data_IF_914376375062
#
_entry.id   IF_914376375062
#
_cell.length_a   1.000
_cell.length_b   1.000
_cell.length_c   1.000
_cell.angle_alpha   90.00
_cell.angle_beta   90.00
_cell.angle_gamma   90.00
#
_symmetry.space_group_name_H-M   'P 1'
#
loop_
_entity.id
_entity.type
_entity.pdbx_description
1 polymer ?
#
# COMPACT_ATOMS: atom_id res chain seq x y z
N UNK A 1 -9.91 6.47 -13.06
CA UNK A 1 -9.31 7.75 -12.76
C UNK A 1 -8.19 7.77 -13.30
N UNK A 2 -7.04 7.12 -12.57
CA UNK A 2 -5.74 7.24 -13.26
C UNK A 2 -5.49 6.78 -14.94
N UNK A 3 -6.19 5.87 -15.22
CA UNK A 3 -6.38 5.51 -16.50
C UNK A 3 -6.97 6.15 -17.25
N UNK A 4 -8.67 6.82 -17.05
CA UNK A 4 -9.20 8.10 -17.68
C UNK A 4 -7.85 8.73 -18.01
N UNK A 5 -7.22 9.71 -16.91
CA UNK A 5 -6.14 10.85 -17.41
C UNK A 5 -4.42 10.25 -17.55
N UNK A 6 -3.91 9.19 -17.46
CA UNK A 6 -3.06 9.14 -17.92
C UNK A 6 -2.38 7.98 -18.70
N UNK A 7 -3.35 7.31 -18.88
CA UNK A 7 -3.06 5.72 -20.06
C UNK A 7 -3.98 5.96 -21.24
N UNK A 8 -5.12 6.42 -21.39
CA UNK A 8 -6.24 6.20 -22.18
C UNK A 8 -5.94 7.45 -23.39
N UNK A 9 -5.31 8.54 -23.19
CA UNK A 9 -5.01 9.86 -23.71
C UNK A 9 -3.45 9.44 -24.46
N UNK A 10 -3.26 8.33 -24.23
CA UNK A 10 -1.74 7.85 -24.88
C UNK A 10 -1.99 6.89 -26.25
N UNK A 11 -3.08 6.22 -26.29
CA UNK A 11 -3.46 5.26 -27.21
C UNK A 11 -4.74 5.61 -27.76
N UNK A 12 -4.12 5.59 -29.24
CA UNK A 12 -5.21 6.36 -30.23
C UNK A 12 -5.96 5.40 -31.29
N UNK A 13 -5.45 4.06 -31.45
CA UNK A 13 -5.26 2.57 -31.75
C UNK A 13 -6.56 2.13 -31.60
N UNK A 14 -7.28 2.42 -30.58
CA UNK A 14 -8.35 1.48 -29.45
C UNK A 14 -8.64 1.66 -28.49
N UNK A 15 -9.88 1.24 -27.86
CA UNK A 15 -10.18 1.32 -26.77
C UNK A 15 -9.45 0.85 -25.00
N UNK A 16 -9.11 1.64 -24.05
CA UNK A 16 -8.62 1.64 -22.94
C UNK A 16 -9.28 1.50 -21.72
N UNK A 17 -9.76 0.08 -21.36
CA UNK A 17 -10.95 0.02 -20.30
C UNK A 17 -10.05 -0.43 -18.91
N UNK A 18 -10.41 0.62 -17.70
CA UNK A 18 -10.09 0.05 -16.82
C UNK A 18 -10.74 -0.98 -15.92
N UNK A 19 -10.29 -2.23 -15.40
CA UNK A 19 -12.10 -3.07 -14.91
C UNK A 19 -11.52 -3.27 -13.44
N UNK A 20 -12.34 -3.17 -12.31
CA UNK A 20 -12.03 -3.19 -11.04
C UNK A 20 -11.79 -4.40 -10.51
N UNK A 21 -12.30 -5.68 -10.86
CA UNK A 21 -12.45 -7.24 -10.66
C UNK A 21 -12.43 -8.14 -11.69
N UNK A 22 -12.52 -9.20 -11.35
CA UNK A 22 -12.31 -10.33 -12.30
C UNK A 22 -13.64 -11.07 -12.23
N UNK A 23 -14.80 -10.63 -11.62
CA UNK A 23 -16.13 -10.71 -12.27
C UNK A 23 -16.47 -9.93 -13.40
N UNK A 24 -16.32 -8.28 -13.41
CA UNK A 24 -16.80 -7.26 -14.26
C UNK A 24 -15.97 -7.76 -15.64
N UNK A 25 -14.67 -8.50 -15.21
CA UNK A 25 -13.74 -8.57 -16.99
C UNK A 25 -14.51 -9.19 -17.98
N UNK A 26 -15.43 -10.39 -17.66
CA UNK A 26 -16.34 -11.46 -18.52
C UNK A 26 -16.61 -9.91 -19.51
N UNK A 27 -17.76 -9.45 -18.49
CA UNK A 27 -18.73 -8.50 -18.88
C UNK A 27 -18.42 -7.41 -20.32
N UNK A 28 -17.38 -7.21 -19.68
CA UNK A 28 -16.61 -6.70 -20.73
C UNK A 28 -15.99 -6.52 -22.07
N UNK A 29 -15.42 -7.93 -21.73
CA UNK A 29 -14.67 -8.31 -22.75
C UNK A 29 -16.25 -8.99 -23.61
N UNK A 30 -17.52 -9.56 -22.96
CA UNK A 30 -18.48 -9.83 -23.82
C UNK A 30 -19.01 -8.57 -24.76
N UNK A 31 -19.09 -7.23 -24.15
CA UNK A 31 -19.60 -6.33 -24.60
C UNK A 31 -18.59 -6.06 -25.64
N UNK A 32 -16.83 -6.03 -25.66
CA UNK A 32 -16.41 -5.59 -26.57
C UNK A 32 -16.22 -6.69 -28.09
N UNK A 33 -16.50 -8.01 -27.58
CA UNK A 33 -16.56 -9.17 -28.71
C UNK A 33 -17.74 -9.12 -28.98
N UNK A 34 -18.80 -8.20 -29.22
CA UNK A 34 -20.65 -8.36 -29.55
C UNK A 34 -20.23 -7.11 -30.59
N UNK A 35 -20.30 -7.76 -31.77
CA UNK A 35 -20.33 -6.49 -33.03
C UNK A 35 -21.38 -5.27 -32.72
N UNK A 36 -22.76 -5.90 -32.18
CA UNK A 36 -23.76 -4.74 -32.33
C UNK A 36 -23.96 -3.74 -30.86
N UNK A 37 -23.01 -4.43 -29.98
CA UNK A 37 -22.98 -3.35 -29.04
C UNK A 37 -20.99 -2.74 -28.06
N UNK A 38 -20.49 -3.25 -29.18
CA UNK A 38 -18.93 -2.96 -29.01
C UNK A 38 -19.09 -1.79 -29.46
N UNK A 39 -19.29 -0.53 -30.20
CA UNK A 39 -18.63 0.49 -30.52
C UNK A 39 -19.81 1.57 -29.62
N UNK A 40 -20.87 1.57 -29.37
CA UNK A 40 -21.58 2.28 -28.33
C UNK A 40 -21.12 1.95 -26.68
N UNK A 41 -20.63 1.21 -26.42
CA UNK A 41 -20.06 0.59 -25.39
C UNK A 41 -18.35 1.52 -25.00
N UNK A 42 -18.25 1.31 -26.01
CA UNK A 42 -16.49 2.05 -25.95
C UNK A 42 -17.10 3.62 -26.22
N UNK A 43 -17.90 4.06 -26.80
CA UNK A 43 -18.47 5.14 -26.65
C UNK A 43 -18.65 5.67 -25.08
N UNK A 44 -19.24 5.10 -24.46
CA UNK A 44 -20.23 5.12 -23.71
C UNK A 44 -18.77 5.40 -22.48
N UNK A 45 -17.50 4.69 -22.48
CA UNK A 45 -16.91 4.60 -21.66
C UNK A 45 -15.99 5.73 -22.11
N UNK A 46 -15.48 6.26 -23.24
CA UNK A 46 -15.03 7.44 -23.61
C UNK A 46 -15.44 8.86 -23.39
N UNK A 47 -16.84 8.98 -23.26
CA UNK A 47 -17.33 10.01 -22.54
C UNK A 47 -17.19 9.98 -20.79
N UNK A 48 -17.04 8.93 -20.28
CA UNK A 48 -17.17 8.18 -18.74
C UNK A 48 -15.89 9.34 -18.58
N UNK A 49 -14.85 8.62 -19.28
CA UNK A 49 -13.29 9.49 -18.99
C UNK A 49 -13.41 10.83 -19.78
N UNK A 50 -13.90 11.07 -20.31
CA UNK A 50 -13.72 12.70 -20.68
C UNK A 50 -14.42 13.35 -19.35
N UNK A 51 -15.69 12.82 -18.37
CA UNK A 51 -16.21 13.33 -17.52
C UNK A 51 -14.98 13.16 -16.36
N UNK A 52 -14.55 12.42 -16.06
CA UNK A 52 -13.65 11.80 -15.07
C UNK A 52 -11.94 12.69 -15.01
N UNK A 53 -11.78 12.73 -16.42
CA UNK A 53 -10.44 14.07 -16.95
C UNK A 53 -10.72 15.57 -16.69
N UNK A 54 -12.27 15.63 -16.87
CA UNK A 54 -12.58 17.11 -16.87
C UNK A 54 -12.79 17.41 -15.19
N UNK A 55 -13.27 16.75 -14.69
CA UNK A 55 -13.11 16.54 -12.98
C UNK A 55 -12.22 16.50 -12.36
N UNK A 56 -11.19 15.79 -12.90
CA UNK A 56 -9.69 15.53 -12.19
C UNK A 56 -8.87 17.00 -12.43
N UNK A 57 -9.04 17.55 -13.64
CA UNK A 57 -8.29 18.95 -13.63
C UNK A 57 -9.02 19.91 -13.40
N UNK A 58 -9.97 20.12 -13.09
CA UNK A 58 -11.05 20.97 -12.26
C UNK A 58 -10.77 20.98 -11.18
N UNK A 59 -10.84 19.94 -10.12
CA UNK A 59 -10.05 19.48 -8.65
C UNK A 59 -8.57 19.89 -8.73
N UNK A 60 -7.65 19.96 -9.62
CA UNK A 60 -6.45 19.99 -9.52
C UNK A 60 -5.98 21.83 -9.37
N UNK A 61 -6.92 22.52 -9.86
CA UNK A 61 -7.09 24.09 -9.71
C UNK A 61 -7.30 24.33 -8.58
N UNK A 62 -8.17 23.64 -7.30
CA UNK A 62 -7.89 23.74 -6.07
C UNK A 62 -7.05 23.30 -5.22
N UNK A 63 -6.07 22.11 -5.69
CA UNK A 63 -5.08 21.81 -4.79
C UNK A 63 -4.06 23.15 -4.69
N UNK A 64 -3.80 24.18 -3.34
CA UNK A 64 -3.23 24.73 -2.90
C UNK A 64 -1.92 24.27 -2.36
N UNK A 65 -0.86 24.50 -3.09
CA UNK A 65 0.75 23.77 -2.00
C UNK A 65 1.46 24.84 -1.98
N UNK A 66 1.92 24.86 -0.53
CA UNK A 66 3.14 25.60 0.01
C UNK A 66 4.52 25.74 -0.72
N UNK A 67 5.08 26.41 -0.66
CA UNK A 67 6.32 26.74 -1.38
C UNK A 67 7.29 26.10 -0.49
N UNK A 68 8.08 24.62 -1.16
CA UNK A 68 8.60 24.02 0.33
C UNK A 68 9.49 25.01 1.57
N UNK A 69 10.36 25.96 1.48
CA UNK A 69 10.76 26.15 2.33
C UNK A 69 9.63 26.99 3.66
N UNK A 70 8.51 27.13 3.04
CA UNK A 70 7.39 27.95 4.03
C UNK A 70 7.12 26.23 4.59
N UNK A 71 6.73 25.31 4.32
CA UNK A 71 6.41 23.86 4.30
C UNK A 71 7.56 23.82 5.82
N UNK A 72 8.60 23.88 5.35
CA UNK A 72 10.05 23.40 6.12
C UNK A 72 9.96 24.06 7.54
N UNK A 73 9.39 25.35 7.48
CA UNK A 73 9.10 26.37 8.75
C UNK A 73 8.10 26.24 9.32
N UNK A 74 7.32 25.22 8.96
CA UNK A 74 6.25 24.92 9.45
C UNK A 74 5.58 23.17 9.73
N UNK A 75 7.36 22.46 9.96
CA UNK A 75 7.75 21.15 10.30
C UNK A 75 7.34 20.90 11.33
N UNK A 76 7.12 19.75 12.09
CA UNK A 76 7.02 19.44 13.20
C UNK A 76 8.41 19.19 13.74
N UNK A 77 7.68 19.89 15.12
CA UNK A 77 9.16 19.63 16.18
C UNK A 77 8.59 19.46 17.54
N UNK A 78 9.40 18.21 17.91
CA UNK A 78 8.84 17.88 19.60
C UNK A 78 9.28 18.77 20.39
N UNK A 79 8.43 18.65 21.45
CA UNK A 79 8.27 19.65 22.40
C UNK A 79 9.32 19.07 23.36
N UNK A 80 10.03 17.76 23.25
CA UNK A 80 10.79 17.65 24.38
C UNK A 80 12.05 17.72 24.17
N UNK A 81 12.99 18.89 24.13
CA UNK A 81 14.50 18.98 24.11
C UNK A 81 15.23 17.57 24.75
N UNK A 82 14.51 16.96 25.59
CA UNK A 82 15.11 15.51 25.86
C UNK A 82 14.38 14.48 25.53
N UNK A 83 14.51 13.89 24.24
CA UNK A 83 13.80 12.30 23.82
C UNK A 83 15.09 11.45 23.84
N UNK A 84 14.91 11.10 25.19
CA UNK A 84 15.83 9.45 25.52
C UNK A 84 15.79 8.84 24.13
N UNK A 85 16.65 8.52 23.03
CA UNK A 85 16.21 7.74 22.05
C UNK A 85 17.11 6.45 22.62
N UNK A 86 16.27 5.64 22.69
CA UNK A 86 16.92 4.00 23.79
C UNK A 86 17.91 3.54 22.25
N UNK A 87 19.23 3.52 22.79
CA UNK A 87 20.24 2.90 21.53
C UNK A 87 19.90 1.59 21.52
N UNK A 88 19.56 0.78 20.39
CA UNK A 88 19.34 -0.56 20.12
C UNK A 88 20.59 -1.38 20.61
N UNK A 89 20.05 -2.56 20.85
CA UNK A 89 21.21 -3.68 21.58
C UNK A 89 22.06 -4.09 20.40
N UNK A 90 22.26 -3.90 19.53
CA UNK A 90 23.30 -3.82 18.43
C UNK A 90 23.52 -2.58 17.44
N UNK A 91 24.56 -2.48 16.86
CA UNK A 91 24.49 -1.61 15.62
C UNK A 91 24.77 -2.47 14.05
N UNK A 92 24.94 -2.26 13.04
CA UNK A 92 24.96 -2.93 11.78
C UNK A 92 24.05 -3.72 11.21
N UNK A 93 24.47 -4.82 10.53
CA UNK A 93 23.00 -6.04 9.95
C UNK A 93 23.15 -7.07 10.92
N UNK A 94 22.31 -7.41 11.19
CA UNK A 94 21.67 -8.78 11.90
C UNK A 94 20.96 -9.46 10.61
N UNK A 95 21.68 -10.70 10.57
CA UNK A 95 20.54 -12.08 8.89
C UNK A 95 19.92 -12.97 10.00
N UNK A 96 18.62 -12.85 9.57
CA UNK A 96 18.27 -14.53 10.04
C UNK A 96 17.70 -15.08 8.59
N UNK A 97 18.34 -16.00 8.46
CA UNK A 97 18.27 -17.39 6.88
C UNK A 97 17.31 -18.38 7.52
N UNK A 98 16.64 -18.96 8.71
CA UNK A 98 16.19 -19.63 8.69
C UNK A 98 15.19 -19.51 9.85
N UNK A 99 14.30 -18.45 9.92
CA UNK A 99 12.75 -17.95 10.89
C UNK A 99 12.38 -18.89 11.08
N UNK A 100 11.63 -19.28 12.15
CA UNK A 100 10.16 -20.83 12.51
C UNK A 100 8.93 -20.27 11.70
N UNK A 101 8.85 -20.93 10.89
CA UNK A 101 7.34 -20.76 10.32
C UNK A 101 6.35 -20.95 10.94
N UNK A 102 6.25 -21.64 12.08
CA UNK A 102 5.11 -21.72 13.08
C UNK A 102 4.63 -20.23 13.92
N UNK A 103 5.96 -20.03 14.85
CA UNK A 103 6.07 -18.43 15.22
C UNK A 103 5.12 -17.64 14.21
N UNK A 104 5.33 -17.72 12.89
CA UNK A 104 4.81 -16.24 11.78
C UNK A 104 3.60 -16.63 12.03
N UNK A 105 3.01 -17.94 11.91
CA UNK A 105 1.51 -18.28 11.22
C UNK A 105 0.84 -17.28 12.50
N UNK A 106 1.06 -17.35 13.74
CA UNK A 106 0.68 -16.38 14.49
C UNK A 106 0.19 -14.56 14.43
N UNK A 107 1.08 -14.59 13.36
CA UNK A 107 1.11 -13.40 12.97
C UNK A 107 1.01 -12.65 11.86
N UNK A 108 -0.25 -13.79 11.41
CA UNK A 108 -0.65 -13.65 10.13
C UNK A 108 -2.14 -12.77 10.53
N UNK A 109 -2.52 -11.29 9.81
CA UNK A 109 -3.35 -11.36 9.96
C UNK A 109 -4.42 -11.48 8.49
N UNK A 110 -5.17 -12.39 8.97
CA UNK A 110 -6.81 -13.12 8.08
C UNK A 110 -7.19 -12.30 6.96
N UNK A 111 -7.49 -10.94 7.49
CA UNK A 111 -8.60 -10.19 6.57
C UNK A 111 -8.11 -10.04 4.85
N UNK A 112 -6.58 -9.49 5.27
CA UNK A 112 -6.18 -9.22 3.49
C UNK A 112 -6.41 -10.87 2.90
N UNK A 113 -6.06 -11.75 3.43
CA UNK A 113 -6.46 -13.26 3.00
C UNK A 113 -8.01 -13.19 2.53
N UNK A 114 -8.80 -13.31 3.34
CA UNK A 114 -10.05 -13.38 2.74
C UNK A 114 -10.46 -12.04 1.61
N UNK A 115 -10.14 -11.12 1.68
CA UNK A 115 -10.88 -9.95 0.90
C UNK A 115 -9.70 -10.60 -0.34
N UNK A 116 -8.87 -11.21 -0.88
CA UNK A 116 -7.94 -11.66 -1.81
C UNK A 116 -8.90 -12.51 -2.78
N UNK A 117 -9.36 -13.56 -1.40
CA UNK A 117 -10.96 -14.48 -2.08
C UNK A 117 -11.97 -14.14 -1.79
N UNK A 118 -12.13 -12.48 -1.92
CA UNK A 118 -13.20 -11.84 -2.26
C UNK A 118 -14.58 -13.01 -1.46
N UNK A 119 -14.30 -13.15 -0.17
CA UNK A 119 -14.87 -14.10 0.49
C UNK A 119 -15.10 -12.37 1.96
N UNK A 120 -16.44 -11.72 1.83
CA UNK A 120 -16.67 -10.45 2.49
C UNK A 120 -17.82 -10.70 3.11
N UNK A 121 -18.08 -10.69 4.53
CA UNK A 121 -19.16 -10.86 4.92
C UNK A 121 -19.95 -9.15 4.93
N UNK A 122 -21.14 -8.69 5.42
CA UNK A 122 -22.08 -7.71 5.87
C UNK A 122 -21.93 -7.53 7.26
N UNK A 123 -21.66 -6.13 7.70
CA UNK A 123 -21.80 -5.74 9.15
C UNK A 123 -22.89 -6.50 9.69
N UNK A 124 -22.47 -6.67 10.87
CA UNK A 124 -21.56 -6.54 11.94
C UNK A 124 -20.14 -7.76 11.37
N UNK A 125 -20.44 -8.48 10.37
CA UNK A 125 -19.59 -9.65 10.76
C UNK A 125 -18.47 -9.71 9.35
N UNK A 126 -18.09 -8.26 8.82
CA UNK A 126 -17.66 -8.06 7.74
C UNK A 126 -16.32 -8.22 7.31
N UNK A 127 -15.19 -8.86 8.72
CA UNK A 127 -13.71 -9.05 8.50
C UNK A 127 -13.53 -9.98 9.68
N UNK A 128 -12.71 -10.83 9.58
CA UNK A 128 -11.59 -11.39 10.29
C UNK A 128 -11.75 -11.48 12.08
N UNK A 129 -12.19 -12.22 12.80
CA UNK A 129 -12.66 -13.64 12.80
C UNK A 129 -14.18 -13.56 12.66
N UNK A 130 -14.77 -12.78 12.84
CA UNK A 130 -16.42 -12.75 13.26
C UNK A 130 -17.09 -13.18 11.43
N UNK A 131 -16.23 -12.96 10.34
CA UNK A 131 -16.37 -13.05 8.92
C UNK A 131 -17.24 -14.71 9.12
N UNK A 132 -16.39 -15.56 10.25
CA UNK A 132 -16.92 -17.01 10.16
C UNK A 132 -18.47 -17.03 10.67
N UNK A 133 -18.68 -16.04 11.63
CA UNK A 133 -20.51 -16.33 11.62
C UNK A 133 -21.67 -15.47 11.13
N UNK A 134 -20.63 -15.20 9.69
CA UNK A 134 -21.91 -14.96 8.39
C UNK A 134 -22.32 -15.57 7.84
N UNK A 135 -24.00 -15.35 8.10
CA UNK A 135 -24.84 -16.91 7.34
C UNK A 135 -24.50 -16.67 6.20
N UNK A 136 -24.08 -16.04 5.16
CA UNK A 136 -24.01 -16.01 4.14
C UNK A 136 -22.68 -16.54 3.16
N UNK A 137 -21.51 -16.37 4.10
CA UNK A 137 -20.40 -16.63 3.10
C UNK A 137 -19.53 -17.52 4.75
N UNK A 138 -19.76 -17.43 5.74
CA UNK A 138 -19.55 -17.79 6.92
C UNK A 138 -18.82 -19.45 6.66
N UNK A 139 -19.82 -20.37 6.13
CA UNK A 139 -19.28 -21.29 5.63
C UNK A 139 -18.39 -21.76 4.52
N UNK A 140 -18.16 -20.96 3.58
CA UNK A 140 -17.16 -20.51 2.28
C UNK A 140 -15.69 -20.26 3.30
N UNK A 141 -15.31 -19.58 4.24
CA UNK A 141 -14.50 -18.56 5.15
C UNK A 141 -14.10 -19.66 5.58
N UNK A 142 -14.41 -20.45 6.21
CA UNK A 142 -14.25 -21.92 6.52
C UNK A 142 -13.50 -22.99 6.46
N UNK A 143 -14.04 -23.08 4.89
CA UNK A 143 -13.92 -23.91 3.95
C UNK A 143 -11.93 -23.92 3.63
N UNK A 144 -12.43 -22.39 2.76
CA UNK A 144 -10.86 -21.93 2.64
C UNK A 144 -10.37 -21.65 4.06
N UNK A 145 -10.58 -21.06 5.11
CA UNK A 145 -9.08 -21.11 6.32
C UNK A 145 -8.72 -22.34 6.03
N UNK A 146 -9.69 -23.39 6.58
CA UNK A 146 -9.24 -24.80 7.03
C UNK A 146 -8.09 -25.34 5.50
N UNK A 147 -8.34 -24.70 4.53
CA UNK A 147 -7.60 -25.42 3.84
C UNK A 147 -6.48 -24.23 3.32
N UNK A 148 -6.08 -23.39 3.49
CA UNK A 148 -4.92 -22.44 3.98
C UNK A 148 -4.14 -22.86 5.14
N UNK A 149 -5.07 -23.34 6.08
CA UNK A 149 -3.86 -23.97 7.20
C UNK A 149 -3.37 -25.26 7.15
N UNK A 150 -4.46 -26.19 6.26
CA UNK A 150 -3.36 -27.50 5.68
C UNK A 150 -2.11 -27.17 4.83
N UNK A 151 -2.61 -26.15 3.91
CA UNK A 151 -1.23 -25.47 2.99
C UNK A 151 -0.04 -25.15 3.76
N UNK A 152 -0.49 -24.62 4.75
CA UNK A 152 0.76 -23.68 5.97
C UNK A 152 1.44 -25.25 6.77
N UNK A 153 0.75 -26.29 7.04
CA UNK A 153 1.47 -27.20 7.88
C UNK A 153 1.89 -27.88 6.93
N UNK A 154 1.58 -28.62 5.36
CA UNK A 154 2.23 -28.94 4.73
C UNK A 154 3.63 -28.13 4.49
N UNK A 155 3.81 -26.89 4.16
CA UNK A 155 4.41 -26.29 3.98
C UNK A 155 5.85 -26.07 5.02
N UNK A 156 5.31 -26.20 6.36
CA UNK A 156 5.87 -26.46 7.83
C UNK A 156 6.48 -27.71 7.54
N UNK A 157 6.14 -29.04 7.51
CA UNK A 157 6.57 -30.25 7.46
C UNK A 157 6.86 -30.59 6.92
N UNK A 158 6.81 -30.39 5.24
CA UNK A 158 8.04 -30.42 4.45
C UNK A 158 9.05 -29.78 3.59
N UNK A 159 9.36 -28.63 5.05
CA UNK A 159 10.25 -27.48 4.48
C UNK A 159 10.06 -26.89 3.31
N UNK A 160 8.66 -26.72 2.68
CA UNK A 160 8.98 -26.32 0.89
C UNK A 160 9.64 -24.76 0.82
N UNK A 161 9.34 -24.34 1.56
CA UNK A 161 10.82 -23.01 1.86
C UNK A 161 11.26 -22.43 2.93
N UNK A 162 12.30 -21.76 3.29
CA UNK A 162 12.74 -21.17 3.99
C UNK A 162 12.78 -19.82 4.06
N UNK A 163 12.38 -19.11 5.18
CA UNK A 163 12.03 -17.68 5.48
C UNK A 163 13.04 -17.14 6.20
N UNK A 164 13.80 -15.72 5.69
CA UNK A 164 14.37 -14.89 5.60
C UNK A 164 14.60 -13.58 6.37
N UNK A 165 15.05 -13.50 6.91
CA UNK A 165 15.16 -11.81 7.52
C UNK A 165 16.50 -11.19 7.43
N UNK A 166 16.46 -9.84 7.12
CA UNK A 166 17.45 -9.05 7.61
C UNK A 166 17.07 -8.02 8.37
N UNK A 167 17.76 -7.56 9.76
CA UNK A 167 17.33 -5.83 10.14
C UNK A 167 18.66 -5.32 10.22
N UNK A 168 18.42 -4.29 10.48
CA UNK A 168 19.50 -3.30 10.93
C UNK A 168 19.57 -1.97 11.50
N UNK A 169 20.43 -1.58 12.76
CA UNK A 169 20.65 -0.73 13.35
C UNK A 169 21.88 0.09 12.97
N UNK A 170 21.59 1.54 12.61
CA UNK A 170 22.56 2.57 12.34
C UNK A 170 22.52 3.96 12.97
N UNK A 171 23.74 4.33 13.51
CA UNK A 171 23.80 5.45 13.56
C UNK A 171 23.02 6.28 12.55
N UNK A 172 21.91 7.56 13.16
CA UNK A 172 21.79 8.33 11.79
C UNK A 172 21.57 9.99 12.40
N UNK A 173 21.15 11.26 11.86
CA UNK A 173 20.71 12.35 12.22
C UNK A 173 20.02 12.93 10.79
N UNK A 174 19.07 13.71 11.30
CA UNK A 174 18.19 14.65 10.07
C UNK A 174 19.16 15.82 9.87
N UNK A 175 18.75 16.12 8.43
CA UNK A 175 19.44 17.11 7.96
C UNK A 175 18.42 17.80 6.84
N UNK A 176 18.04 18.73 7.24
CA UNK A 176 16.83 19.47 6.50
C UNK A 176 15.27 18.34 6.51
N UNK A 177 14.94 17.86 5.57
CA UNK A 177 14.07 16.62 5.39
C UNK A 177 14.55 15.06 5.07
N UNK A 178 16.00 14.93 5.44
CA UNK A 178 16.53 13.41 4.79
C UNK A 178 17.36 12.81 6.17
N UNK A 179 17.70 11.45 6.26
CA UNK A 179 17.93 11.30 7.41
C UNK A 179 19.39 10.77 6.49
N UNK A 180 20.44 11.04 7.18
CA UNK A 180 21.37 10.70 6.75
C UNK A 180 21.91 9.72 8.30
N UNK A 181 22.40 8.31 7.26
CA UNK A 181 23.05 7.16 7.92
C UNK A 181 24.42 7.37 8.17
N UNK A 182 25.27 6.85 9.58
CA UNK A 182 26.67 6.78 9.74
C UNK A 182 27.06 5.15 9.80
N UNK A 183 28.40 4.58 9.48
CA UNK A 183 29.11 3.74 10.09
C UNK A 183 28.79 3.23 10.89
N UNK A 184 28.70 1.95 11.13
CA UNK A 184 28.45 1.89 12.84
C UNK A 184 30.01 1.83 13.78
N UNK A 185 30.73 1.49 12.80
CA UNK A 185 32.16 1.20 13.10
C UNK A 185 32.84 2.66 13.07
N UNK A 186 32.43 3.98 12.68
CA UNK A 186 32.93 4.91 12.24
C UNK A 186 31.68 6.09 12.23
N UNK A 187 31.46 6.43 13.21
CA UNK A 187 30.26 8.11 12.95
C UNK A 187 30.25 8.94 12.32
N UNK A 188 31.79 9.14 12.26
CA UNK A 188 32.11 10.26 11.08
C UNK A 188 31.67 9.78 9.38
N UNK A 189 31.94 8.83 9.14
CA UNK A 189 31.61 8.18 8.11
C UNK A 189 30.08 8.05 7.47
N UNK A 190 29.62 9.09 6.49
CA UNK A 190 28.25 8.72 5.77
C UNK A 190 27.99 7.44 4.90
N UNK A 191 27.39 7.06 5.24
CA UNK A 191 27.34 5.93 4.23
C UNK A 191 25.71 5.60 3.66
N UNK A 192 24.76 6.10 3.72
CA UNK A 192 23.69 6.50 3.50
C UNK A 192 22.99 7.56 4.07
N UNK A 193 21.98 8.19 2.61
CA UNK A 193 20.55 9.00 3.14
C UNK A 193 19.69 8.38 2.94
N UNK A 194 19.02 8.19 3.60
CA UNK A 194 17.20 8.16 3.18
C UNK A 194 16.05 9.41 3.23
N UNK A 195 16.10 9.86 1.90
CA UNK A 195 15.42 11.04 1.11
C UNK A 195 14.02 11.40 1.77
N UNK A 196 13.40 12.14 2.48
CA UNK A 196 12.09 12.28 3.10
C UNK A 196 11.66 13.08 1.73
N UNK A 197 10.23 12.98 2.04
CA UNK A 197 9.17 14.05 1.38
C UNK A 197 8.13 14.33 2.58
N UNK A 198 8.67 15.79 2.45
CA UNK A 198 7.35 16.85 2.91
C UNK A 198 6.36 17.12 2.53
N UNK A 199 5.29 16.87 3.03
CA UNK A 199 3.70 17.28 2.86
C UNK A 199 3.77 19.04 2.56
N UNK A 200 3.26 19.45 1.13
CA UNK A 200 3.38 20.52 0.80
C UNK A 200 1.34 21.22 0.72
N UNK A 201 0.87 20.16 0.20
CA UNK A 201 -0.46 20.59 0.47
C UNK A 201 -1.40 21.67 1.74
N UNK A 202 -1.53 22.35 1.32
CA UNK A 202 -2.39 23.54 1.94
C UNK A 202 -3.75 22.57 2.97
N UNK A 203 -3.54 23.04 4.31
CA UNK A 203 -4.61 21.97 5.80
C UNK A 203 -4.79 22.64 6.48
N UNK A 204 -6.03 22.35 7.48
CA UNK A 204 -6.43 23.51 8.82
C UNK A 204 -4.95 23.47 9.47
N UNK A 205 -4.01 21.80 9.50
CA UNK A 205 -3.14 21.93 10.40
C UNK A 205 -1.83 22.80 9.90
N UNK A 206 -1.77 23.45 10.91
CA UNK A 206 -0.52 24.30 10.78
C UNK A 206 1.06 23.56 10.50
N UNK A 207 1.22 21.94 10.74
CA UNK A 207 2.20 21.53 10.99
C UNK A 207 2.10 20.36 9.59
N UNK A 208 3.32 20.78 8.51
CA UNK A 208 3.30 20.05 7.46
C UNK A 208 4.72 18.54 7.68
N UNK A 209 4.16 17.44 8.13
CA UNK A 209 5.09 16.63 8.38
C UNK A 209 6.00 15.79 7.44
N UNK A 210 6.90 15.50 8.08
CA UNK A 210 8.02 14.77 6.67
C UNK A 210 8.56 13.55 7.76
N UNK A 211 9.06 12.40 7.44
CA UNK A 211 9.48 10.88 8.00
C UNK A 211 10.52 11.34 8.59
N UNK A 212 11.43 12.46 8.51
CA UNK A 212 12.76 13.40 9.13
C UNK A 212 12.25 14.06 10.21
N UNK A 213 11.07 14.38 10.51
CA UNK A 213 10.55 15.17 11.90
C UNK A 213 10.91 14.35 13.15
#
# INVERSE_FOLDING_TARGET
QHTAVKIAPRYHNGPVIHVLDASKSVVVCGNLLNKDKKQDYVEDIAEDYNDIRDEYYANLKQIRCLPLNDARKKRWISENESINITKPTFLGTEVFDNIDAEKLIAYIDWKPFFDAMQIRGKYPNRGYPKLFDCKEVGAQARIVFSDAQKILSDIIARKLFSIRAVIGFYPCKTVGDDVIIYDPKDPSKQISTLFGLRQQTERDSNVYMCLSD
#
